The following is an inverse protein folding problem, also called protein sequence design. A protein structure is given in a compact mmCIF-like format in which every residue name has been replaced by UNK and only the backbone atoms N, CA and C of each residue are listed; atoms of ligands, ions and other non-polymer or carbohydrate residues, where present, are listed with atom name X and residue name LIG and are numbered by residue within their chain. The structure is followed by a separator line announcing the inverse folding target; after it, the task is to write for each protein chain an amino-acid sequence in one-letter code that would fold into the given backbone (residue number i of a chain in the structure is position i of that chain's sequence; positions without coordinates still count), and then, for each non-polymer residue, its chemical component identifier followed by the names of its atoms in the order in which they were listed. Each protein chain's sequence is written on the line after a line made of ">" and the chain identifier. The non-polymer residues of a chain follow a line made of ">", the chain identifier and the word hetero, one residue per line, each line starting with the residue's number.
data_IF_103340505578
#
_entry.id   IF_103340505578
#
_cell.length_a   1.000
_cell.length_b   1.000
_cell.length_c   1.000
_cell.angle_alpha   90.00
_cell.angle_beta   90.00
_cell.angle_gamma   90.00
#
_symmetry.space_group_name_H-M   'P 1'
#
loop_
_entity.id
_entity.type
_entity.pdbx_description
1 polymer ?
#
# COMPACT_ATOMS: atom_id res chain seq x y z
N UNK A 1 -3.16 -26.58 12.48
CA UNK A 1 -2.89 -25.94 10.97
C UNK A 1 -4.37 -26.53 9.89
N UNK A 2 -4.71 -25.75 9.43
CA UNK A 2 -5.18 -25.59 8.04
C UNK A 2 -4.84 -26.10 7.44
N UNK A 3 -5.36 -26.20 6.45
CA UNK A 3 -4.97 -26.34 4.95
C UNK A 3 -5.77 -26.26 3.72
N UNK A 4 -5.23 -25.09 2.70
CA UNK A 4 -6.76 -24.64 1.92
C UNK A 4 -5.79 -25.18 0.53
N UNK A 5 -6.39 -25.53 -0.47
CA UNK A 5 -5.71 -26.29 -2.20
C UNK A 5 -6.72 -25.05 -3.06
N UNK A 6 -5.78 -24.78 -4.04
CA UNK A 6 -5.88 -23.74 -5.31
C UNK A 6 -5.82 -24.77 -6.30
N UNK A 7 -6.73 -25.57 -6.78
CA UNK A 7 -6.17 -26.82 -7.86
C UNK A 7 -5.74 -25.85 -8.69
N UNK A 8 -6.46 -25.31 -9.65
CA UNK A 8 -6.30 -24.26 -10.56
C UNK A 8 -5.21 -23.64 -10.91
N UNK A 9 -4.09 -23.27 -9.41
CA UNK A 9 -2.71 -22.81 -9.81
C UNK A 9 -1.71 -23.87 -9.29
N UNK A 10 -2.21 -24.93 -8.94
CA UNK A 10 -1.02 -26.00 -8.08
C UNK A 10 -0.55 -25.49 -7.18
N UNK A 11 -1.64 -24.55 -5.66
CA UNK A 11 -0.91 -23.52 -5.17
C UNK A 11 -1.20 -24.48 -3.71
N UNK A 12 -0.82 -24.32 -2.36
CA UNK A 12 -1.62 -24.65 -1.41
C UNK A 12 -1.15 -23.73 -0.19
N UNK A 13 -1.59 -23.92 0.53
CA UNK A 13 -1.99 -22.75 1.73
C UNK A 13 -1.76 -23.44 3.17
N UNK A 14 -1.22 -23.51 3.81
CA UNK A 14 -1.40 -23.55 5.38
C UNK A 14 -0.94 -22.43 6.35
N UNK A 15 -2.10 -22.37 6.98
CA UNK A 15 -2.73 -21.90 8.30
C UNK A 15 -2.93 -21.79 9.56
N UNK A 16 -1.84 -21.47 10.64
CA UNK A 16 -2.20 -21.91 12.12
C UNK A 16 -2.37 -20.10 12.71
N UNK A 17 -3.33 -20.40 13.57
CA UNK A 17 -3.04 -18.88 14.68
C UNK A 17 -2.66 -19.80 15.89
N UNK A 18 -1.55 -19.13 16.71
CA UNK A 18 -0.52 -19.31 17.71
C UNK A 18 -1.86 -19.04 18.90
N UNK A 19 -1.67 -19.51 20.03
CA UNK A 19 -1.85 -18.81 21.33
C UNK A 19 -2.34 -17.67 21.56
N UNK A 20 -1.16 -16.64 21.25
CA UNK A 20 -0.94 -15.58 21.46
C UNK A 20 -2.06 -14.37 20.54
N UNK A 21 -2.38 -14.97 19.51
CA UNK A 21 -3.39 -14.64 18.34
C UNK A 21 -2.45 -14.40 16.96
N UNK A 22 -1.16 -14.99 17.15
CA UNK A 22 -0.49 -14.56 15.83
C UNK A 22 -0.96 -15.23 14.73
N UNK A 23 -1.26 -14.81 13.44
CA UNK A 23 -1.84 -15.06 12.35
C UNK A 23 -0.68 -15.89 11.55
N UNK A 24 -0.37 -17.21 11.08
CA UNK A 24 1.00 -17.62 10.95
C UNK A 24 0.65 -18.33 9.66
N UNK A 25 0.75 -18.24 8.24
CA UNK A 25 0.73 -18.32 6.82
C UNK A 25 1.77 -18.72 6.15
N UNK A 26 1.75 -20.44 5.93
CA UNK A 26 3.11 -20.90 5.16
C UNK A 26 2.13 -21.60 3.50
N UNK A 27 3.39 -20.76 2.76
CA UNK A 27 2.90 -21.25 1.19
C UNK A 27 3.96 -21.77 0.49
N UNK A 28 4.24 -22.98 0.36
CA UNK A 28 5.31 -23.46 0.09
C UNK A 28 5.61 -23.95 -1.72
N UNK A 29 6.43 -23.69 -2.06
CA UNK A 29 7.08 -23.45 -3.37
C UNK A 29 8.13 -24.63 -3.67
N UNK A 30 7.76 -25.63 -3.54
CA UNK A 30 8.78 -26.90 -4.11
C UNK A 30 9.26 -26.78 -5.35
N UNK A 31 10.95 -26.84 -5.66
CA UNK A 31 11.67 -26.60 -6.58
C UNK A 31 12.19 -24.49 -6.71
N UNK A 32 11.58 -24.26 -5.44
CA UNK A 32 12.33 -22.68 -5.53
C UNK A 32 13.59 -22.39 -4.42
N UNK A 33 14.81 -21.93 -4.94
CA UNK A 33 15.84 -22.13 -3.75
C UNK A 33 15.60 -21.09 -2.95
N UNK A 34 14.69 -20.04 -3.01
CA UNK A 34 14.57 -18.53 -1.82
C UNK A 34 13.62 -18.72 -1.03
N UNK A 35 13.38 -18.63 0.11
CA UNK A 35 12.22 -18.41 0.73
C UNK A 35 12.08 -17.14 1.33
N UNK A 36 10.93 -16.50 1.64
CA UNK A 36 10.84 -15.06 1.83
C UNK A 36 9.84 -14.96 3.21
N UNK A 37 10.57 -14.41 4.25
CA UNK A 37 9.55 -14.31 5.30
C UNK A 37 9.23 -13.09 5.60
N UNK A 38 7.91 -12.54 5.67
CA UNK A 38 7.59 -11.38 6.10
C UNK A 38 6.15 -11.46 7.31
N UNK A 39 7.02 -10.35 8.10
CA UNK A 39 6.19 -10.15 9.33
C UNK A 39 5.61 -9.04 9.75
N UNK A 40 3.95 -8.76 9.70
CA UNK A 40 3.03 -7.63 9.20
C UNK A 40 2.34 -7.36 10.51
N UNK A 41 2.32 -5.85 10.81
CA UNK A 41 1.30 -5.74 11.43
C UNK A 41 0.90 -4.61 10.58
N UNK A 42 -0.91 -4.64 11.24
CA UNK A 42 -1.78 -4.02 10.79
C UNK A 42 -1.56 -2.39 11.33
N UNK A 43 -0.81 -1.95 11.30
CA UNK A 43 -0.81 -0.58 11.55
C UNK A 43 0.03 0.44 10.73
N UNK A 44 -0.24 1.34 9.96
CA UNK A 44 0.39 1.86 9.16
C UNK A 44 0.28 3.86 9.13
N UNK A 45 0.86 4.95 8.18
CA UNK A 45 0.65 5.89 8.41
C UNK A 45 -0.27 7.11 9.10
N UNK A 46 -1.76 6.65 8.23
CA UNK A 46 -2.91 6.69 8.43
C UNK A 46 -3.32 6.44 9.82
N UNK A 47 -3.08 5.73 10.69
CA UNK A 47 -3.42 5.28 11.99
C UNK A 47 -2.80 6.72 12.91
N UNK A 48 -2.65 7.40 12.58
CA UNK A 48 -2.32 8.76 13.50
C UNK A 48 -2.96 9.15 14.94
N UNK A 49 -4.63 8.53 15.04
CA UNK A 49 -5.11 8.40 16.20
C UNK A 49 -6.05 7.40 17.00
N UNK A 50 -5.73 6.81 17.97
CA UNK A 50 -6.31 5.54 18.24
C UNK A 50 -6.37 5.77 19.74
N UNK A 51 -7.07 4.67 20.31
CA UNK A 51 -7.21 4.68 22.01
C UNK A 51 -5.95 3.62 22.57
N UNK A 52 -4.96 4.50 23.09
CA UNK A 52 -3.74 3.83 23.95
C UNK A 52 -4.05 2.82 24.45
N UNK A 53 -3.40 1.25 25.03
CA UNK A 53 -3.82 0.18 25.95
C UNK A 53 -3.79 0.91 27.01
N UNK A 54 -4.77 0.32 27.74
CA UNK A 54 -4.98 0.65 29.19
C UNK A 54 -5.79 2.13 29.45
N UNK A 55 -5.48 2.98 28.51
CA UNK A 55 -6.34 4.45 27.89
C UNK A 55 -7.69 4.26 28.09
N UNK A 56 -8.88 5.16 28.28
CA UNK A 56 -10.31 5.03 27.90
C UNK A 56 -10.38 6.08 26.64
N UNK A 57 -9.35 7.55 26.54
CA UNK A 57 -9.87 8.37 25.13
C UNK A 57 -8.95 8.30 24.52
N UNK A 58 -9.15 8.96 23.00
CA UNK A 58 -7.95 9.32 21.97
C UNK A 58 -6.96 9.83 22.17
N UNK A 59 -6.01 9.26 22.04
CA UNK A 59 -4.56 9.88 22.02
C UNK A 59 -4.07 9.78 20.56
N UNK A 60 -3.02 10.95 20.13
CA UNK A 60 -2.84 11.55 18.76
C UNK A 60 -1.40 11.29 18.72
N UNK A 61 -0.97 10.98 17.81
CA UNK A 61 0.79 10.82 17.55
C UNK A 61 1.18 11.19 16.63
N UNK A 62 2.59 12.17 16.24
CA UNK A 62 2.88 12.79 15.35
C UNK A 62 2.33 12.16 13.80
N UNK A 63 2.66 12.59 12.63
CA UNK A 63 2.44 12.26 11.41
C UNK A 63 3.72 11.54 11.21
N UNK A 64 4.19 10.08 10.68
CA UNK A 64 5.64 9.86 10.54
C UNK A 64 5.74 8.32 11.30
N UNK A 65 5.01 8.58 12.81
CA UNK A 65 5.37 7.30 13.55
C UNK A 65 5.05 6.14 13.07
N UNK A 66 4.75 5.63 12.30
CA UNK A 66 4.36 4.56 11.83
C UNK A 66 5.90 4.10 11.12
N UNK A 67 6.07 5.10 10.41
CA UNK A 67 7.40 4.88 9.30
C UNK A 67 8.99 4.73 10.40
N UNK A 68 8.61 5.62 11.51
CA UNK A 68 9.83 5.94 12.33
C UNK A 68 10.10 4.83 12.61
N UNK A 69 8.88 4.03 13.32
CA UNK A 69 8.90 2.93 14.06
C UNK A 69 9.50 1.42 13.08
N UNK A 70 9.38 1.41 12.05
CA UNK A 70 9.80 0.89 11.30
C UNK A 70 11.63 0.90 10.81
N UNK A 71 12.16 2.29 11.10
CA UNK A 71 13.69 3.18 10.69
C UNK A 71 14.40 2.18 11.92
N UNK A 72 13.45 2.46 13.81
CA UNK A 72 14.07 2.10 14.78
C UNK A 72 13.79 0.89 14.97
N UNK A 73 13.17 0.04 13.97
CA UNK A 73 13.25 -1.84 15.25
C UNK A 73 14.31 -2.61 14.70
N UNK A 74 15.17 -2.21 14.01
CA UNK A 74 16.49 -2.36 13.52
C UNK A 74 17.38 -2.37 14.17
N UNK A 75 17.19 -1.44 15.39
CA UNK A 75 18.40 -1.12 16.35
C UNK A 75 18.23 -1.65 17.66
N UNK A 76 18.87 -2.09 18.06
CA UNK A 76 18.71 -2.84 19.70
C UNK A 76 20.39 -2.36 20.34
N UNK A 77 20.02 -2.45 21.60
CA UNK A 77 21.44 -2.23 22.88
C UNK A 77 22.64 -3.71 22.19
N UNK A 78 22.40 -4.80 21.41
CA UNK A 78 23.46 -5.32 21.11
C UNK A 78 23.57 -5.30 19.61
N UNK A 79 23.19 -4.07 19.07
CA UNK A 79 23.95 -3.48 17.40
C UNK A 79 22.57 -3.93 16.37
N UNK A 80 23.35 -3.64 15.58
CA UNK A 80 22.32 -4.06 14.62
C UNK A 80 22.04 -5.29 13.93
N UNK A 81 20.64 -5.74 13.59
CA UNK A 81 19.94 -6.81 12.92
C UNK A 81 20.57 -7.35 11.50
N UNK A 82 20.68 -5.98 10.83
CA UNK A 82 21.38 -6.36 9.59
C UNK A 82 22.44 -7.47 9.54
N UNK A 83 22.95 -7.12 9.98
CA UNK A 83 24.26 -8.18 10.79
C UNK A 83 24.28 -9.46 10.85
N UNK A 84 22.91 -9.49 11.91
CA UNK A 84 22.22 -11.02 12.05
C UNK A 84 22.27 -11.90 11.22
N UNK A 85 20.95 -11.21 10.43
CA UNK A 85 20.43 -11.73 9.06
C UNK A 85 21.78 -12.14 7.81
N UNK A 86 22.43 -11.50 7.87
CA UNK A 86 23.69 -11.35 7.15
C UNK A 86 24.42 -12.54 6.95
N UNK A 87 24.75 -12.61 8.41
CA UNK A 87 25.49 -14.29 8.74
C UNK A 87 24.71 -15.20 8.63
N UNK A 88 23.44 -15.67 8.80
CA UNK A 88 22.80 -16.47 8.55
C UNK A 88 22.30 -16.65 6.98
N UNK A 89 23.18 -15.98 6.16
CA UNK A 89 22.54 -15.65 4.72
C UNK A 89 21.49 -15.15 4.27
N UNK A 90 21.50 -14.16 4.69
CA UNK A 90 19.78 -13.45 4.48
C UNK A 90 19.99 -11.99 4.30
N UNK A 91 19.17 -11.84 3.23
CA UNK A 91 18.84 -9.69 3.38
C UNK A 91 17.45 -9.45 3.79
N UNK A 92 17.62 -8.56 5.01
CA UNK A 92 16.34 -7.96 5.32
C UNK A 92 15.91 -7.00 4.83
N UNK A 93 14.71 -6.42 4.68
CA UNK A 93 13.66 -5.42 4.72
C UNK A 93 13.09 -4.65 5.69
N UNK A 94 12.24 -3.50 5.58
CA UNK A 94 11.47 -3.56 6.05
C UNK A 94 10.35 -1.78 5.04
N UNK A 95 9.21 -2.00 5.17
CA UNK A 95 8.40 -0.82 4.61
C UNK A 95 7.10 -0.68 5.32
N UNK A 96 6.36 0.06 5.11
CA UNK A 96 5.20 1.04 5.26
C UNK A 96 4.43 1.47 4.30
N UNK A 97 3.31 1.27 4.70
CA UNK A 97 2.24 1.69 3.86
C UNK A 97 1.57 2.63 4.88
N UNK A 98 0.26 3.17 3.65
CA UNK A 98 -0.77 3.55 4.79
C UNK A 98 -1.22 3.27 5.73
N UNK A 99 -1.55 1.39 5.72
CA UNK A 99 -2.53 0.91 6.64
C UNK A 99 -1.60 -0.07 7.21
N UNK A 100 -0.09 -0.53 6.71
CA UNK A 100 0.50 -1.56 7.47
C UNK A 100 2.02 -0.99 7.04
N UNK A 101 2.79 -1.69 8.66
CA UNK A 101 4.30 -1.89 8.42
C UNK A 101 4.83 -3.42 8.36
N UNK A 102 5.51 -3.82 7.35
CA UNK A 102 5.84 -4.55 7.32
C UNK A 102 7.58 -6.01 7.83
N UNK A 103 7.88 -6.52 8.33
CA UNK A 103 9.86 -6.67 8.42
C UNK A 103 9.84 -7.60 7.73
N UNK A 104 11.02 -7.67 6.84
CA UNK A 104 11.18 -9.18 6.26
C UNK A 104 12.44 -9.15 5.86
N UNK A 105 12.74 -11.14 5.46
CA UNK A 105 13.94 -11.33 4.98
C UNK A 105 13.45 -12.23 3.95
N UNK A 106 14.66 -12.58 3.25
CA UNK A 106 14.55 -13.26 1.94
C UNK A 106 16.52 -13.97 1.94
N UNK A 107 16.19 -15.46 1.90
CA UNK A 107 17.13 -16.18 2.45
C UNK A 107 17.20 -17.71 1.81
N UNK A 108 18.10 -18.14 0.98
CA UNK A 108 18.22 -19.26 0.99
C UNK A 108 18.99 -20.64 1.76
N UNK A 109 18.81 -20.59 2.70
CA UNK A 109 19.25 -21.56 4.14
C UNK A 109 19.47 -20.84 5.26
N UNK A 110 19.21 -21.59 6.44
CA UNK A 110 19.26 -21.30 7.63
C UNK A 110 17.66 -20.28 7.99
N UNK A 111 16.52 -21.43 6.79
CA UNK A 111 15.26 -20.33 7.24
C UNK A 111 14.56 -20.56 8.57
N UNK A 112 14.27 -21.50 9.11
CA UNK A 112 14.61 -21.31 10.97
C UNK A 112 15.30 -20.28 11.35
N UNK A 113 16.00 -20.30 11.69
CA UNK A 113 16.98 -19.69 11.92
C UNK A 113 16.73 -18.29 11.93
N UNK A 114 16.12 -17.42 10.88
CA UNK A 114 15.67 -16.55 10.45
C UNK A 114 14.71 -16.35 10.49
N UNK A 115 13.91 -16.64 10.87
CA UNK A 115 12.12 -16.91 11.14
C UNK A 115 12.31 -16.39 12.61
N UNK A 116 12.74 -17.16 13.46
CA UNK A 116 13.36 -16.94 14.98
C UNK A 116 13.64 -15.52 15.23
N UNK A 117 14.75 -14.84 14.71
CA UNK A 117 15.19 -13.96 14.33
C UNK A 117 14.43 -12.70 13.79
N UNK A 118 13.65 -13.14 13.03
CA UNK A 118 12.47 -11.81 12.59
C UNK A 118 11.53 -11.71 13.63
N UNK A 119 11.27 -12.75 14.26
CA UNK A 119 9.72 -12.86 15.92
C UNK A 119 10.70 -11.60 16.02
N UNK A 120 11.70 -12.27 17.08
CA UNK A 120 12.22 -11.72 17.85
C UNK A 120 13.25 -10.33 17.75
N UNK A 121 13.25 -10.21 16.94
CA UNK A 121 13.57 -8.49 16.59
C UNK A 121 12.85 -7.66 16.82
N UNK A 122 11.45 -8.17 16.00
CA UNK A 122 10.36 -7.00 15.64
C UNK A 122 9.26 -6.96 17.12
N UNK A 123 9.65 -8.17 18.08
CA UNK A 123 9.17 -8.25 19.35
C UNK A 123 9.40 -7.79 20.70
N UNK A 124 10.77 -6.90 20.60
CA UNK A 124 11.33 -5.99 21.55
C UNK A 124 12.13 -5.09 20.74
N UNK A 125 11.49 -4.18 20.93
CA UNK A 125 11.56 -2.72 20.85
C UNK A 125 12.80 -2.44 21.62
N UNK A 126 13.46 -1.31 21.43
CA UNK A 126 14.64 -0.45 21.65
C UNK A 126 14.69 1.08 21.46
N UNK A 127 14.67 1.84 22.40
CA UNK A 127 14.12 3.03 21.94
C UNK A 127 14.28 3.90 23.06
N UNK A 128 15.77 4.81 22.66
CA UNK A 128 15.85 5.98 23.64
C UNK A 128 15.94 7.45 23.02
N UNK A 129 16.12 8.25 24.05
CA UNK A 129 16.06 9.82 23.27
C UNK A 129 17.52 9.65 22.23
N UNK A 130 18.70 9.15 22.95
CA UNK A 130 19.68 9.70 21.63
C UNK A 130 19.25 8.63 20.86
N UNK A 131 18.99 8.03 20.26
CA UNK A 131 18.82 7.25 19.54
C UNK A 131 17.87 7.65 18.17
N UNK A 132 16.61 7.73 18.90
CA UNK A 132 15.77 8.69 18.41
C UNK A 132 16.11 10.01 18.06
N UNK A 133 16.77 10.95 18.10
CA UNK A 133 17.20 12.30 18.19
C UNK A 133 18.03 12.10 16.60
N UNK A 134 18.99 10.90 17.03
CA UNK A 134 20.03 10.95 15.58
C UNK A 134 18.93 10.32 14.35
N UNK A 135 18.03 9.61 14.36
CA UNK A 135 16.85 8.81 13.55
C UNK A 135 16.29 9.87 12.54
N UNK A 136 15.81 11.35 13.63
CA UNK A 136 15.17 12.32 12.98
C UNK A 136 15.77 12.92 12.25
N UNK A 137 17.20 12.84 12.06
CA UNK A 137 17.81 13.79 11.24
C UNK A 137 18.10 13.03 9.50
N UNK A 138 18.15 11.49 9.45
CA UNK A 138 17.88 10.82 8.54
C UNK A 138 16.71 10.77 8.05
N UNK A 139 15.40 10.72 8.63
CA UNK A 139 14.19 10.47 7.84
C UNK A 139 14.06 12.10 7.25
N UNK A 140 14.66 13.24 8.30
CA UNK A 140 14.23 14.53 7.79
C UNK A 140 15.00 14.61 6.18
N UNK A 141 16.11 13.70 6.25
CA UNK A 141 16.90 13.74 4.54
C UNK A 141 15.70 12.99 3.68
N UNK A 142 15.16 12.30 4.16
CA UNK A 142 14.66 10.92 3.75
C UNK A 142 13.56 12.17 2.84
N UNK A 143 12.50 12.86 3.66
CA UNK A 143 11.42 13.98 3.45
C UNK A 143 12.12 14.82 2.56
N UNK A 144 13.22 15.27 2.48
CA UNK A 144 13.52 16.25 1.65
C UNK A 144 13.81 15.95 0.39
N UNK A 145 14.09 14.51 0.32
CA UNK A 145 14.08 13.91 -1.02
C UNK A 145 13.11 13.61 -2.29
N UNK A 146 11.86 13.34 -1.05
CA UNK A 146 10.62 13.07 -1.59
C UNK A 146 10.32 14.85 -2.30
N UNK A 147 10.29 15.78 -0.86
CA UNK A 147 9.82 16.89 -1.18
C UNK A 147 10.73 17.73 -2.58
N UNK A 148 11.94 17.33 -3.09
CA UNK A 148 12.43 17.70 -4.22
C UNK A 148 11.83 16.70 -5.69
N UNK A 149 11.04 15.43 -5.41
CA UNK A 149 10.67 14.72 -6.17
C UNK A 149 9.06 15.69 -7.10
N UNK A 150 9.30 16.19 -8.00
CA UNK A 150 7.75 16.87 -8.59
C UNK A 150 7.21 15.85 -8.90
N UNK A 151 7.13 14.67 -9.45
CA UNK A 151 5.81 13.24 -9.59
C UNK A 151 5.17 13.21 -8.27
N UNK A 152 6.11 12.73 -7.25
CA UNK A 152 5.60 12.58 -5.80
C UNK A 152 4.73 13.95 -5.32
N UNK A 153 5.04 14.88 -5.27
CA UNK A 153 4.79 15.69 -4.80
C UNK A 153 3.03 16.28 -5.29
N UNK A 154 3.24 15.86 -6.88
CA UNK A 154 2.57 16.12 -7.76
C UNK A 154 1.35 15.05 -6.95
N UNK A 155 1.32 13.72 -7.12
CA UNK A 155 0.87 12.99 -6.47
C UNK A 155 0.15 13.12 -4.84
N UNK A 156 1.06 13.59 -4.12
CA UNK A 156 0.22 14.06 -2.50
C UNK A 156 -0.65 15.27 -2.81
N UNK A 157 -0.19 16.19 -3.59
CA UNK A 157 -1.52 16.98 -4.10
C UNK A 157 -2.62 16.79 -4.33
N UNK A 158 -2.81 15.76 -5.38
CA UNK A 158 -4.02 15.08 -5.36
C UNK A 158 -4.48 14.76 -3.69
N UNK A 159 -3.70 13.97 -3.03
CA UNK A 159 -4.38 13.30 -2.43
C UNK A 159 -4.78 14.62 -1.03
N UNK A 160 -4.32 15.14 -1.14
CA UNK A 160 -4.40 16.69 -0.37
C UNK A 160 -5.86 17.17 -0.86
N UNK A 161 -5.87 17.32 -1.93
CA UNK A 161 -6.88 17.92 -2.10
C UNK A 161 -8.63 16.55 -2.36
N UNK A 162 -8.22 15.49 -2.45
CA UNK A 162 -9.17 14.67 -1.77
C UNK A 162 -9.53 14.03 -0.75
N UNK A 163 -8.92 14.41 0.23
CA UNK A 163 -8.32 13.99 1.27
C UNK A 163 -8.03 14.90 2.63
N UNK A 164 -8.73 15.94 2.59
CA UNK A 164 -8.25 17.29 3.19
C UNK A 164 -8.33 16.94 4.66
N UNK A 165 -9.15 16.44 5.35
CA UNK A 165 -9.66 15.90 6.81
C UNK A 165 -9.22 14.55 6.94
N UNK A 166 -8.23 14.08 6.26
CA UNK A 166 -8.21 12.65 6.57
C UNK A 166 -6.33 12.18 6.21
N UNK A 167 -5.88 11.42 7.68
CA UNK A 167 -3.76 11.15 7.19
C UNK A 167 -3.65 10.92 5.74
N UNK A 168 -4.25 10.25 5.43
CA UNK A 168 -4.22 9.92 3.94
C UNK A 168 -3.13 11.07 2.43
N UNK A 169 -3.70 12.10 2.52
CA UNK A 169 -2.94 13.47 2.25
C UNK A 169 -1.73 13.41 3.00
N UNK A 170 -1.30 13.10 3.92
CA UNK A 170 0.21 13.73 4.86
C UNK A 170 0.85 12.25 4.12
N UNK A 171 2.39 12.69 3.58
CA UNK A 171 3.25 11.58 3.21
C UNK A 171 3.51 10.37 4.36
N UNK A 172 3.73 8.62 3.55
CA UNK A 172 3.99 8.00 5.01
C UNK A 172 5.34 8.62 5.98
N UNK A 173 6.54 8.85 5.46
CA UNK A 173 7.37 9.35 6.53
C UNK A 173 6.64 10.87 7.14
N UNK A 174 6.05 11.35 6.74
CA UNK A 174 5.49 12.67 7.80
C UNK A 174 6.23 13.80 7.24
N UNK A 175 6.15 14.88 8.00
CA UNK A 175 6.49 16.35 7.75
C UNK A 175 8.01 16.23 8.23
N UNK A 176 8.70 17.10 8.12
CA UNK A 176 10.01 17.47 8.89
C UNK A 176 9.70 18.02 10.15
N UNK A 177 8.36 18.48 10.42
CA UNK A 177 7.66 19.44 11.79
C UNK A 177 7.29 18.27 12.43
N UNK A 178 6.52 17.05 12.04
CA UNK A 178 6.40 16.36 12.24
C UNK A 178 7.21 15.21 12.92
N UNK A 179 8.30 14.94 12.82
CA UNK A 179 9.04 13.53 13.02
C UNK A 179 10.06 14.77 14.27
N UNK A 180 9.92 16.15 14.15
CA UNK A 180 10.95 16.72 14.89
C UNK A 180 10.09 16.56 16.48
N UNK A 181 9.26 16.56 16.33
CA UNK A 181 7.98 16.27 17.60
C UNK A 181 8.34 14.88 18.36
N UNK A 182 8.43 13.88 17.46
CA UNK A 182 8.55 12.69 17.83
C UNK A 182 9.34 12.36 18.82
N UNK A 183 8.95 11.12 19.77
CA UNK A 183 9.50 11.23 20.96
C UNK A 183 9.36 9.63 21.15
N UNK A 184 10.52 8.98 22.40
CA UNK A 184 10.34 7.66 22.85
C UNK A 184 8.56 7.09 23.05
N UNK A 185 8.52 7.97 23.83
CA UNK A 185 7.35 7.96 24.36
C UNK A 185 5.78 7.58 23.23
N UNK A 186 6.09 8.05 22.43
CA UNK A 186 5.05 8.03 21.07
C UNK A 186 5.57 7.00 20.49
N UNK A 187 6.56 6.15 20.47
CA UNK A 187 6.99 5.02 19.56
C UNK A 187 6.17 3.92 20.43
N UNK A 188 6.70 3.75 21.60
CA UNK A 188 6.34 3.04 22.60
C UNK A 188 4.97 3.02 22.64
N UNK A 189 4.31 3.57 22.92
CA UNK A 189 2.72 4.21 23.18
C UNK A 189 1.90 3.14 21.28
N UNK A 190 2.30 3.74 20.46
CA UNK A 190 2.10 2.71 18.98
C UNK A 190 2.09 1.57 19.03
N UNK A 191 3.40 0.76 19.53
CA UNK A 191 4.28 -0.12 19.14
C UNK A 191 3.54 -0.96 20.38
N UNK A 192 3.19 -0.38 21.70
CA UNK A 192 2.28 -1.67 22.97
C UNK A 192 0.70 -1.98 22.03
N UNK A 193 0.14 -0.82 21.42
CA UNK A 193 -0.78 -0.71 20.63
C UNK A 193 -1.16 -1.83 19.16
N UNK A 194 -0.14 -1.60 18.62
CA UNK A 194 -0.55 -2.40 17.23
C UNK A 194 0.77 -3.64 17.24
N UNK A 195 1.77 -3.49 17.91
CA UNK A 195 2.64 -5.02 17.65
C UNK A 195 2.14 -6.14 18.83
N UNK A 196 0.84 -5.70 19.07
CA UNK A 196 0.17 -7.53 19.97
C UNK A 196 0.10 -8.30 18.82
N UNK A 197 0.86 -10.05 18.99
CA UNK A 197 0.83 -10.45 18.39
C UNK A 197 -0.90 -10.73 17.29
N UNK A 198 -1.85 -10.82 18.49
CA UNK A 198 -2.81 -10.80 17.47
C UNK A 198 -3.53 -9.68 16.41
N UNK A 199 -3.02 -8.45 16.56
CA UNK A 199 -2.95 -7.18 15.34
C UNK A 199 -1.29 -7.78 14.11
N UNK A 200 -1.26 -8.72 14.46
CA UNK A 200 0.00 -9.45 13.42
C UNK A 200 -0.04 -10.33 12.48
N UNK A 201 0.53 -10.67 11.55
CA UNK A 201 0.73 -12.01 10.71
C UNK A 201 2.06 -12.26 10.17
N UNK A 202 2.50 -13.47 10.40
CA UNK A 202 3.93 -14.15 9.84
C UNK A 202 3.17 -14.99 8.75
N UNK A 203 3.50 -14.25 7.34
CA UNK A 203 3.81 -15.75 6.00
C UNK A 203 5.06 -15.79 5.71
N UNK A 204 5.24 -16.60 5.47
CA UNK A 204 5.97 -17.67 4.67
C UNK A 204 6.11 -18.63 3.30
N UNK A 205 6.82 -17.95 2.67
CA UNK A 205 6.84 -17.96 1.11
C UNK A 205 7.84 -18.81 0.60
N UNK A 206 8.12 -20.18 0.03
CA UNK A 206 9.81 -20.73 0.14
C UNK A 206 9.45 -22.62 -0.51
N UNK A 207 10.74 -22.81 -0.49
CA UNK A 207 10.83 -24.21 -0.58
C UNK A 207 10.99 -25.01 1.07
N UNK A 208 9.82 -24.20 1.35
CA UNK A 208 9.92 -25.06 2.81
C UNK A 208 9.05 -26.17 3.68
N UNK A 209 9.14 -27.00 4.55
CA UNK A 209 8.37 -27.69 5.03
C UNK A 209 7.22 -27.05 6.43
N UNK A 210 5.79 -26.52 5.99
CA UNK A 210 4.96 -26.05 6.85
C UNK A 210 5.19 -26.85 8.28
N UNK A 211 5.34 -27.90 8.67
CA UNK A 211 5.28 -27.87 9.79
C UNK A 211 6.25 -27.51 10.43
N UNK A 212 7.95 -27.68 9.80
CA UNK A 212 8.77 -27.51 10.72
C UNK A 212 8.84 -25.87 10.84
N UNK A 213 7.96 -25.38 9.81
CA UNK A 213 7.85 -23.81 10.42
C UNK A 213 6.56 -23.78 11.77
N UNK A 214 5.86 -24.21 11.10
CA UNK A 214 4.68 -23.98 12.79
C UNK A 214 5.08 -24.10 13.84
N UNK A 215 6.16 -25.51 13.76
CA UNK A 215 6.90 -25.78 15.26
C UNK A 215 7.67 -24.85 15.58
N UNK A 216 8.13 -24.29 14.58
CA UNK A 216 9.64 -23.06 15.12
C UNK A 216 8.80 -21.87 15.63
N UNK A 217 7.87 -21.65 14.83
CA UNK A 217 7.17 -20.42 15.53
C UNK A 217 6.44 -20.61 16.70
N UNK A 218 5.73 -21.93 17.04
CA UNK A 218 5.15 -22.20 17.89
C UNK A 218 6.49 -22.06 19.23
N UNK A 219 6.71 -22.69 19.13
CA UNK A 219 8.57 -23.25 19.97
C UNK A 219 8.81 -21.72 20.44
N UNK A 220 9.10 -20.63 19.60
CA UNK A 220 9.60 -19.06 19.78
C UNK A 220 8.32 -18.47 20.17
N UNK A 221 6.89 -18.07 20.30
CA UNK A 221 6.13 -17.71 20.78
C UNK A 221 5.17 -17.91 22.46
N UNK A 222 5.86 -19.80 22.48
CA UNK A 222 5.58 -19.83 23.70
C UNK A 222 6.43 -20.00 24.63
N UNK A 223 7.59 -19.09 24.33
CA UNK A 223 8.70 -18.91 25.49
C UNK A 223 8.26 -16.94 25.86
N UNK A 224 7.28 -16.79 25.39
CA UNK A 224 7.56 -15.32 25.34
C UNK A 224 5.60 -15.11 25.83
N UNK A 225 5.54 -14.07 26.99
CA UNK A 225 4.33 -13.96 27.84
C UNK A 225 3.33 -12.71 27.12
N UNK A 226 2.39 -12.96 26.45
CA UNK A 226 1.34 -11.78 26.00
C UNK A 226 -0.10 -11.98 27.02
N UNK A 227 0.05 -10.97 26.81
CA UNK A 227 -1.37 -10.66 27.62
C UNK A 227 -2.69 -10.54 26.93
N UNK A 228 -3.72 -11.37 26.44
CA UNK A 228 -4.70 -11.01 25.77
C UNK A 228 -5.55 -9.70 25.65
N UNK A 229 -5.04 -8.86 24.35
CA UNK A 229 -5.43 -7.64 24.02
C UNK A 229 -6.74 -7.66 23.29
N UNK A 230 -7.56 -6.76 23.21
CA UNK A 230 -8.47 -6.61 22.25
C UNK A 230 -8.24 -5.66 20.73
N UNK A 231 -8.59 -6.13 19.69
CA UNK A 231 -8.12 -5.05 18.82
C UNK A 231 -8.04 -3.66 18.91
N UNK A 232 -7.23 -3.39 18.34
CA UNK A 232 -6.64 -1.68 18.29
C UNK A 232 -8.36 -0.83 17.70
N UNK A 233 -8.40 0.34 18.78
CA UNK A 233 -9.63 1.10 18.45
C UNK A 233 -8.96 2.33 17.68
N UNK A 234 -9.57 2.12 16.34
CA UNK A 234 -8.81 3.68 15.53
C UNK A 234 -9.89 4.65 15.48
N UNK A 235 -9.20 5.60 15.39
CA UNK A 235 -10.50 6.75 15.07
C UNK A 235 -10.93 7.07 13.66
N UNK A 236 -12.14 6.95 13.71
CA UNK A 236 -12.64 7.30 12.10
C UNK A 236 -13.15 8.64 11.84
N UNK A 237 -12.22 9.13 10.51
CA UNK A 237 -12.08 10.32 10.71
C UNK A 237 -13.69 10.39 9.18
N UNK A 238 -14.14 11.46 10.06
CA UNK A 238 -15.84 12.04 8.62
C UNK A 238 -15.09 12.91 7.64
N UNK A 239 -15.62 12.34 6.69
CA UNK A 239 -14.85 12.61 5.64
C UNK A 239 -16.21 13.36 4.72
N UNK A 240 -16.20 14.58 4.39
CA UNK A 240 -17.68 15.19 3.45
C UNK A 240 -16.93 15.34 2.03
N UNK A 241 -17.79 15.22 0.80
CA UNK A 241 -17.27 15.26 -0.65
C UNK A 241 -17.46 17.39 -0.55
N UNK A 242 -17.91 17.94 0.12
CA UNK A 242 -17.75 19.11 0.50
C UNK A 242 -16.89 20.36 0.97
N UNK A 243 -15.50 18.93 1.39
CA UNK A 243 -14.35 19.52 2.01
C UNK A 243 -13.34 19.30 0.86
N UNK A 244 -13.56 18.42 -0.39
CA UNK A 244 -12.80 18.49 -1.67
C UNK A 244 -12.22 19.83 -2.03
N UNK A 245 -11.17 19.96 -2.73
CA UNK A 245 -9.97 21.41 -3.08
C UNK A 245 -10.17 21.09 -4.62
N UNK A 246 -10.90 21.73 -5.63
CA UNK A 246 -11.16 21.46 -6.81
C UNK A 246 -10.22 21.53 -7.76
N UNK A 247 -9.36 22.39 -6.77
CA UNK A 247 -7.74 22.93 -7.53
C UNK A 247 -6.59 22.87 -7.30
N UNK A 248 -5.76 23.18 -7.31
CA UNK A 248 -4.37 23.25 -6.21
C UNK A 248 -2.89 23.55 -7.83
N UNK A 249 -2.13 24.55 -7.28
CA UNK A 249 -1.10 24.07 -8.03
C UNK A 249 -0.17 24.60 -7.12
N UNK A 250 1.34 23.98 -7.43
CA UNK A 250 2.12 24.14 -6.96
C UNK A 250 3.70 24.76 -7.78
N UNK A 251 4.57 25.45 -7.29
CA UNK A 251 5.55 25.41 -8.18
C UNK A 251 6.90 25.10 -7.82
N UNK A 252 7.79 24.36 -8.59
CA UNK A 252 8.59 23.55 -8.43
C UNK A 252 9.69 23.98 -9.53
N UNK A 253 11.18 23.36 -9.72
CA UNK A 253 12.00 23.01 -10.47
C UNK A 253 11.72 22.14 -11.41
N UNK A 254 10.97 22.74 -12.44
CA UNK A 254 10.57 21.78 -13.35
C UNK A 254 11.19 22.33 -14.80
N UNK A 255 11.91 21.14 -15.95
CA UNK A 255 11.21 22.15 -17.74
C UNK A 255 10.02 22.44 -18.08
N UNK A 256 9.08 21.51 -17.78
CA UNK A 256 8.01 21.14 -18.20
C UNK A 256 6.85 21.15 -17.53
N UNK A 257 5.78 21.79 -17.35
CA UNK A 257 4.66 21.49 -16.48
C UNK A 257 4.01 20.39 -16.25
N UNK A 258 3.58 19.96 -15.20
CA UNK A 258 2.88 18.73 -14.86
C UNK A 258 1.40 18.77 -14.53
N UNK A 259 0.46 18.03 -14.59
CA UNK A 259 -0.71 17.84 -14.60
C UNK A 259 -1.27 16.74 -14.07
N UNK A 260 -2.15 16.53 -12.96
CA UNK A 260 -2.93 15.31 -12.59
C UNK A 260 -4.25 15.92 -12.45
N UNK A 261 -5.21 14.68 -12.54
CA UNK A 261 -6.55 14.64 -12.68
C UNK A 261 -6.88 13.74 -11.53
N UNK A 262 -7.33 13.86 -10.67
CA UNK A 262 -8.19 13.07 -9.51
C UNK A 262 -9.70 13.04 -9.20
N UNK A 263 -10.60 11.87 -9.05
CA UNK A 263 -11.32 11.23 -8.30
C UNK A 263 -11.70 10.93 -7.18
N UNK A 264 -12.45 11.03 -6.24
CA UNK A 264 -13.16 10.35 -5.55
C UNK A 264 -14.02 9.44 -5.47
N UNK A 265 -14.33 7.88 -5.16
CA UNK A 265 -15.62 7.68 -4.50
C UNK A 265 -15.93 7.50 -3.13
N UNK A 266 -16.95 8.38 -3.32
CA UNK A 266 -17.87 8.09 -1.23
C UNK A 266 -19.37 7.07 -1.67
N UNK A 267 -19.66 6.56 -2.77
CA UNK A 267 -20.70 5.63 -2.34
C UNK A 267 -20.49 4.41 -1.55
N UNK A 268 -21.73 3.52 -1.61
CA UNK A 268 -21.11 2.36 -0.86
C UNK A 268 -20.79 1.59 -1.37
N UNK A 269 -20.08 0.61 -1.05
CA UNK A 269 -19.13 -0.89 -1.26
C UNK A 269 -20.11 -1.86 -1.01
N UNK A 270 -20.25 -3.06 -1.92
CA UNK A 270 -20.45 -3.99 -1.82
C UNK A 270 -19.75 -4.37 -0.37
N UNK A 271 -21.01 -5.51 0.84
CA UNK A 271 -20.55 -5.83 2.02
C UNK A 271 -19.84 -7.21 1.20
N UNK A 272 -19.74 -8.00 0.49
CA UNK A 272 -19.22 -9.18 0.33
C UNK A 272 -17.78 -8.98 -0.83
N UNK A 273 -16.33 -9.41 0.09
CA UNK A 273 -15.32 -9.17 -0.46
C UNK A 273 -15.09 -9.59 -1.94
N UNK A 274 -15.22 -10.62 -2.12
CA UNK A 274 -15.62 -11.20 -3.70
C UNK A 274 -16.31 -10.11 -4.62
N UNK A 275 -17.03 -9.50 -3.92
CA UNK A 275 -17.76 -8.45 -4.84
C UNK A 275 -17.61 -7.11 -4.58
N UNK A 276 -16.94 -6.45 -3.93
CA UNK A 276 -16.69 -5.36 -3.51
C UNK A 276 -14.67 -5.60 -4.07
N UNK A 277 -13.78 -6.80 -4.34
CA UNK A 277 -12.43 -6.89 -5.20
C UNK A 277 -12.92 -6.54 -6.48
N UNK A 278 -14.17 -7.04 -6.83
CA UNK A 278 -14.73 -7.19 -8.12
C UNK A 278 -15.36 -5.65 -8.84
N UNK A 279 -15.75 -4.85 -8.02
CA UNK A 279 -16.04 -3.81 -8.43
C UNK A 279 -14.61 -2.63 -8.37
N UNK A 280 -13.61 -2.96 -7.51
CA UNK A 280 -12.16 -2.34 -7.63
C UNK A 280 -11.48 -2.96 -9.18
N UNK A 281 -11.59 -4.47 -9.55
CA UNK A 281 -11.18 -4.60 -11.10
C UNK A 281 -11.76 -3.91 -12.15
N UNK A 282 -12.95 -3.51 -12.11
CA UNK A 282 -13.71 -3.31 -12.94
C UNK A 282 -14.23 -1.64 -13.19
N UNK A 283 -13.68 -1.14 -12.25
CA UNK A 283 -12.96 0.46 -12.33
C UNK A 283 -12.01 0.67 -12.60
N UNK A 284 -11.09 -0.73 -12.36
CA UNK A 284 -9.71 -0.09 -12.83
C UNK A 284 -9.46 -0.74 -14.27
N UNK A 285 -10.18 -1.37 -14.63
CA UNK A 285 -10.11 -1.92 -16.09
C UNK A 285 -11.28 -0.76 -17.07
N UNK A 286 -12.16 -0.77 -16.50
CA UNK A 286 -12.71 0.63 -16.83
C UNK A 286 -11.99 2.01 -17.90
N UNK A 287 -10.74 2.53 -16.39
CA UNK A 287 -10.13 3.46 -17.03
C UNK A 287 -8.97 2.96 -17.58
N UNK A 288 -7.82 1.94 -17.61
CA UNK A 288 -7.51 1.26 -18.44
C UNK A 288 -8.16 1.12 -19.86
N UNK A 289 -8.99 0.80 -20.21
CA UNK A 289 -9.65 0.53 -21.40
C UNK A 289 -10.32 2.28 -21.72
N UNK A 290 -10.19 3.08 -21.22
CA UNK A 290 -10.21 4.64 -21.85
C UNK A 290 -9.23 5.07 -21.76
N UNK A 291 -7.99 4.99 -21.02
CA UNK A 291 -6.55 5.35 -21.43
C UNK A 291 -5.75 4.51 -20.96
N UNK A 292 -5.30 3.59 -21.17
CA UNK A 292 -4.43 2.58 -21.53
C UNK A 292 -3.87 2.64 -22.58
N UNK A 293 -2.68 2.14 -22.49
CA UNK A 293 -1.74 2.04 -24.25
C UNK A 293 -2.66 1.37 -25.41
N UNK A 294 -3.90 0.47 -24.60
CA UNK A 294 -3.99 -0.03 -25.38
C UNK A 294 -5.36 0.55 -26.12
N UNK A 295 -5.79 1.47 -25.71
CA UNK A 295 -6.63 2.57 -25.70
C UNK A 295 -6.68 3.12 -27.44
N UNK A 296 -8.06 3.35 -28.29
CA UNK A 296 -8.05 4.13 -29.25
C UNK A 296 -7.64 5.90 -28.85
N UNK A 297 -8.08 6.13 -27.87
CA UNK A 297 -7.73 7.66 -26.94
C UNK A 297 -6.48 7.94 -26.83
N UNK A 298 -5.63 6.77 -25.92
CA UNK A 298 -4.00 6.82 -26.34
C UNK A 298 -3.47 7.35 -27.04
N UNK A 299 -3.54 6.19 -28.38
CA UNK A 299 -2.79 6.10 -29.41
C UNK A 299 -2.99 7.28 -30.23
N UNK A 300 -4.16 8.33 -30.02
CA UNK A 300 -4.75 9.43 -30.82
C UNK A 300 -3.90 10.56 -30.46
N UNK A 301 -4.09 10.49 -28.71
CA UNK A 301 -3.07 11.73 -28.43
C UNK A 301 -1.74 11.46 -28.20
N UNK A 302 -1.26 9.58 -28.10
CA UNK A 302 0.51 10.21 -28.50
C UNK A 302 0.21 10.41 -29.66
N UNK A 303 -0.23 10.16 -31.34
CA UNK A 303 -0.24 10.74 -32.40
C UNK A 303 -0.29 11.87 -32.68
N UNK A 304 -0.97 12.55 -31.79
CA UNK A 304 -1.00 14.13 -31.48
C UNK A 304 0.13 14.72 -30.67
N UNK A 305 0.73 13.80 -29.69
CA UNK A 305 1.73 14.84 -28.99
C UNK A 305 0.86 15.61 -27.65
N UNK A 306 -0.30 15.16 -27.76
CA UNK A 306 -0.94 15.67 -26.59
C UNK A 306 -0.52 14.83 -24.82
N UNK A 307 -0.37 13.81 -25.17
CA UNK A 307 0.13 12.70 -24.06
C UNK A 307 1.59 12.43 -24.92
N UNK A 308 2.85 11.73 -23.55
CA UNK A 308 3.99 11.02 -24.02
C UNK A 308 4.17 9.98 -22.89
N UNK A 309 5.58 9.68 -22.88
CA UNK A 309 5.50 8.42 -21.96
C UNK A 309 5.23 8.77 -20.35
N UNK A 310 4.88 9.95 -20.23
CA UNK A 310 4.86 10.51 -18.43
C UNK A 310 3.58 10.14 -18.38
N UNK A 311 2.65 10.01 -19.65
CA UNK A 311 1.09 9.57 -19.06
C UNK A 311 0.69 8.12 -18.26
N UNK A 312 0.15 8.88 -17.47
CA UNK A 312 -0.36 7.17 -16.72
C UNK A 312 -1.79 7.60 -16.06
N UNK A 313 -2.48 6.31 -15.31
CA UNK A 313 -3.28 5.96 -14.83
C UNK A 313 -3.60 5.15 -13.71
N UNK A 314 -4.11 5.65 -12.71
CA UNK A 314 -4.03 4.51 -11.75
C UNK A 314 -5.40 4.82 -10.50
N UNK A 315 -5.86 3.23 -10.00
CA UNK A 315 -7.23 3.79 -9.46
C UNK A 315 -6.72 2.82 -8.19
N UNK A 316 -6.72 3.43 -6.57
CA UNK A 316 -6.99 3.01 -5.41
C UNK A 316 -7.82 2.53 -4.92
N UNK A 317 -7.97 1.20 -4.36
CA UNK A 317 -9.25 0.92 -3.25
C UNK A 317 -8.61 0.39 -1.95
N UNK A 318 -8.24 1.11 -0.91
CA UNK A 318 -7.73 0.28 0.26
C UNK A 318 -8.75 0.69 1.63
N UNK A 319 -8.96 -0.38 1.90
CA UNK A 319 -10.21 -0.35 3.00
C UNK A 319 -11.55 0.23 2.00
N UNK A 320 -11.50 1.48 2.73
CA UNK A 320 -13.19 2.40 2.22
C UNK A 320 -12.85 3.59 1.14
N UNK A 321 -11.10 3.77 1.46
CA UNK A 321 -10.57 5.13 0.74
C UNK A 321 -10.07 4.07 -0.93
N UNK A 322 -11.55 5.31 -1.90
CA UNK A 322 -11.34 4.81 -3.51
C UNK A 322 -11.40 5.93 -4.16
N UNK A 323 -10.01 6.21 -5.02
CA UNK A 323 -9.56 7.24 -5.74
C UNK A 323 -9.09 6.49 -7.03
N UNK A 324 -8.85 7.90 -7.95
CA UNK A 324 -7.94 7.39 -9.09
C UNK A 324 -7.55 8.53 -9.45
N UNK A 325 -6.06 8.25 -9.87
CA UNK A 325 -5.59 9.57 -10.98
C UNK A 325 -5.40 9.28 -12.03
N UNK A 326 -5.35 10.15 -13.03
CA UNK A 326 -4.63 10.02 -14.17
C UNK A 326 -3.83 11.86 -14.91
N UNK A 327 -2.36 11.27 -15.48
CA UNK A 327 -2.11 12.71 -15.87
C UNK A 327 -0.68 12.79 -16.12
N UNK A 328 0.13 13.57 -16.28
CA UNK A 328 1.23 13.42 -16.82
C UNK A 328 1.77 14.61 -17.44
N UNK A 329 2.99 14.90 -18.17
CA UNK A 329 3.34 16.08 -18.45
C UNK A 329 2.70 17.09 -19.72
N UNK A 330 3.00 18.08 -19.25
CA UNK A 330 2.56 18.84 -20.73
C UNK A 330 2.96 20.37 -20.48
N UNK A 331 2.90 20.52 -21.91
CA UNK A 331 3.01 22.05 -22.44
C UNK A 331 1.99 22.87 -22.04
N UNK A 332 0.82 22.41 -22.17
CA UNK A 332 -0.30 23.08 -21.51
C UNK A 332 -1.21 22.18 -21.16
N UNK A 333 -1.06 22.16 -19.62
CA UNK A 333 -1.33 21.67 -18.51
C UNK A 333 -3.14 21.63 -18.74
N UNK A 334 -3.42 23.36 -18.35
CA UNK A 334 -4.73 23.24 -18.51
C UNK A 334 -5.60 22.82 -19.50
N UNK A 335 -5.03 22.79 -20.58
CA UNK A 335 -5.83 22.19 -21.77
C UNK A 335 -5.68 20.90 -21.63
N UNK A 336 -4.58 19.99 -20.94
CA UNK A 336 -4.50 19.02 -21.09
C UNK A 336 -5.56 18.45 -19.86
N UNK A 337 -6.17 19.22 -18.79
CA UNK A 337 -7.14 18.97 -17.65
C UNK A 337 -8.15 18.62 -18.28
N UNK A 338 -8.53 19.69 -19.20
CA UNK A 338 -10.14 19.73 -19.93
C UNK A 338 -10.39 18.42 -20.94
N UNK A 339 -9.14 17.97 -21.45
CA UNK A 339 -9.01 17.25 -22.08
C UNK A 339 -9.40 15.93 -21.63
N UNK A 340 -8.80 15.67 -20.31
CA UNK A 340 -9.30 14.64 -19.30
C UNK A 340 -10.68 14.55 -18.89
N UNK A 341 -11.24 15.78 -17.98
CA UNK A 341 -12.21 16.32 -17.79
C UNK A 341 -13.41 15.71 -19.03
N UNK A 342 -13.05 16.15 -20.23
CA UNK A 342 -13.88 16.14 -21.11
C UNK A 342 -14.32 14.45 -21.36
N UNK A 343 -13.25 13.55 -21.51
CA UNK A 343 -13.31 12.11 -21.35
C UNK A 343 -13.97 11.50 -20.27
N UNK A 344 -13.68 11.77 -19.24
CA UNK A 344 -14.30 11.41 -18.27
C UNK A 344 -15.79 11.51 -18.14
N UNK A 345 -16.06 12.92 -18.45
CA UNK A 345 -17.65 13.00 -18.44
C UNK A 345 -18.52 12.88 -19.18
N UNK A 346 -17.81 12.64 -20.21
CA UNK A 346 -18.38 12.39 -21.84
C UNK A 346 -18.52 10.88 -21.76
N UNK A 347 -18.13 9.90 -20.64
CA UNK A 347 -17.85 9.09 -21.05
C UNK A 347 -17.61 7.92 -22.39
N UNK A 348 -16.99 8.08 -23.33
CA UNK A 348 -16.91 7.35 -24.67
C UNK A 348 -17.05 5.56 -24.52
N UNK A 349 -18.11 5.17 -23.86
CA UNK A 349 -18.52 3.79 -23.88
C UNK A 349 -18.53 2.70 -25.31
N UNK A 350 -18.81 3.69 -26.40
CA UNK A 350 -18.31 3.41 -27.70
C UNK A 350 -16.78 2.15 -27.49
N UNK A 351 -15.72 2.72 -27.28
CA UNK A 351 -14.61 2.10 -27.22
C UNK A 351 -14.42 1.09 -25.51
N UNK A 352 -15.40 1.39 -24.99
CA UNK A 352 -15.56 0.10 -23.69
C UNK A 352 -16.00 -1.39 -24.50
N UNK A 353 -15.64 -2.02 -25.07
CA UNK A 353 -15.73 -3.06 -26.12
C UNK A 353 -15.65 -4.79 -25.17
N UNK A 354 -16.59 -5.54 -25.18
CA UNK A 354 -16.44 -7.13 -24.77
C UNK A 354 -14.72 -7.77 -25.13
N UNK A 355 -14.73 -7.13 -26.42
CA UNK A 355 -13.24 -7.99 -27.30
C UNK A 355 -12.16 -7.26 -26.41
N UNK A 356 -11.92 -5.67 -26.20
CA UNK A 356 -10.90 -5.65 -25.47
C UNK A 356 -11.00 -5.79 -23.89
N UNK A 357 -12.53 -5.80 -23.09
CA UNK A 357 -12.53 -6.23 -22.27
C UNK A 357 -11.96 -8.04 -22.03
N UNK A 358 -11.97 -8.61 -22.72
CA UNK A 358 -11.49 -9.93 -22.64
C UNK A 358 -9.97 -9.92 -22.95
N UNK A 359 -9.23 -9.04 -23.67
CA UNK A 359 -7.92 -9.47 -24.19
C UNK A 359 -7.17 -8.19 -22.82
N UNK A 360 -8.17 -7.63 -22.22
CA UNK A 360 -6.93 -7.04 -20.81
C UNK A 360 -7.15 -7.76 -19.76
N UNK A 361 -8.61 -8.68 -19.64
CA UNK A 361 -8.61 -9.80 -18.91
C UNK A 361 -7.44 -11.12 -18.73
N UNK A 362 -7.51 -11.42 -20.14
CA UNK A 362 -6.07 -12.23 -20.30
C UNK A 362 -4.91 -11.25 -19.91
N UNK A 363 -5.02 -10.26 -20.48
CA UNK A 363 -3.49 -9.91 -20.09
C UNK A 363 -2.82 -9.62 -19.01
N UNK A 364 -4.22 -9.23 -17.95
CA UNK A 364 -4.18 -9.21 -16.52
C UNK A 364 -3.83 -10.38 -15.66
N UNK A 365 -4.43 -11.69 -16.61
CA UNK A 365 -4.35 -13.25 -15.80
C UNK A 365 -2.73 -13.26 -16.12
N UNK A 366 -2.82 -12.93 -17.28
CA UNK A 366 -0.86 -13.94 -18.10
C UNK A 366 -0.35 -12.94 -17.25
N UNK A 367 0.00 -11.50 -16.75
CA UNK A 367 0.86 -11.04 -15.44
C UNK A 367 0.63 -11.12 -14.16
N UNK A 368 -0.41 -11.29 -13.74
CA UNK A 368 -0.80 -12.23 -12.33
C UNK A 368 -0.03 -13.62 -12.88
N UNK A 369 -0.13 -14.76 -13.12
CA UNK A 369 0.87 -16.24 -13.76
C UNK A 369 2.09 -15.47 -13.37
N UNK A 370 2.32 -15.10 -14.44
CA UNK A 370 3.78 -14.73 -14.29
C UNK A 370 4.82 -14.50 -13.35
N UNK A 371 3.63 -13.37 -12.31
CA UNK A 371 4.33 -12.62 -11.22
C UNK A 371 4.19 -14.08 -9.89
N UNK A 372 3.31 -14.79 -10.12
CA UNK A 372 3.06 -16.01 -9.05
C UNK A 372 4.73 -17.11 -8.97
N UNK A 373 5.56 -16.72 -9.76
CA UNK A 373 6.80 -16.99 -9.78
C UNK A 373 8.11 -16.33 -8.89
N UNK A 374 7.04 -15.60 -8.50
CA UNK A 374 8.19 -15.17 -7.62
C UNK A 374 7.63 -14.65 -6.36
N UNK A 375 8.57 -15.28 -5.06
CA UNK A 375 7.91 -15.38 -3.83
C UNK A 375 7.85 -13.95 -3.03
N UNK A 376 9.03 -13.47 -3.47
CA UNK A 376 8.29 -11.89 -3.02
C UNK A 376 7.16 -11.18 -3.20
N UNK A 377 6.80 -11.26 -4.47
CA UNK A 377 5.27 -10.89 -5.51
C UNK A 377 4.10 -11.52 -4.52
N UNK A 378 4.11 -12.89 -4.30
CA UNK A 378 3.37 -14.10 -3.17
C UNK A 378 3.14 -13.07 -2.31
N UNK A 379 4.59 -12.81 -1.44
CA UNK A 379 4.11 -12.76 0.26
C UNK A 379 3.70 -11.43 0.35
N UNK A 380 4.27 -10.48 -0.78
CA UNK A 380 4.05 -8.56 -0.72
C UNK A 380 2.72 -8.62 -1.04
N UNK A 381 1.70 -9.15 -1.81
CA UNK A 381 0.26 -9.00 -1.83
C UNK A 381 -0.68 -10.53 -1.16
N UNK A 382 0.06 -11.06 -0.94
CA UNK A 382 -0.86 -12.00 -0.24
C UNK A 382 -1.86 -11.29 1.26
N UNK A 383 -2.52 -11.01 1.20
CA UNK A 383 -3.21 -10.79 2.32
C UNK A 383 -4.68 -11.41 2.81
N UNK A 384 -4.44 -11.82 3.73
CA UNK A 384 -5.81 -12.70 4.26
C UNK A 384 -7.17 -11.58 5.11
N UNK A 385 -6.39 -9.66 5.08
CA UNK A 385 -7.75 -9.13 5.77
C UNK A 385 -8.91 -9.86 5.73
N UNK A 386 -9.65 -8.69 4.67
CA UNK A 386 -10.86 -8.82 3.98
C UNK A 386 -11.44 -9.97 3.91
N UNK A 387 -10.63 -11.28 3.63
CA UNK A 387 -11.04 -12.65 2.88
C UNK A 387 -11.40 -12.98 1.71
N UNK A 388 -10.51 -12.01 1.07
CA UNK A 388 -10.22 -12.19 -0.43
C UNK A 388 -8.33 -12.16 -0.66
N UNK A 389 -7.68 -13.43 -1.51
CA UNK A 389 -6.43 -13.51 -1.12
C UNK A 389 -6.46 -13.45 -2.77
N UNK A 390 -4.91 -13.33 -3.02
CA UNK A 390 -4.46 -12.73 -3.80
C UNK A 390 -4.46 -14.46 -5.38
N UNK A 391 -5.24 -15.54 -4.45
CA UNK A 391 -5.50 -16.70 -5.20
C UNK A 391 -7.01 -16.79 -5.46
N UNK A 392 -7.44 -16.10 -4.97
CA UNK A 392 -8.70 -15.84 -6.11
C UNK A 392 -8.88 -14.43 -6.78
N UNK A 393 -8.08 -13.96 -7.09
CA UNK A 393 -8.48 -12.91 -8.09
C UNK A 393 -8.14 -13.76 -9.27
N UNK A 394 -7.65 -14.91 -10.16
CA UNK A 394 -8.24 -15.08 -11.46
C UNK A 394 -9.77 -15.82 -11.41
N UNK A 395 -10.70 -16.13 -10.73
CA UNK A 395 -12.22 -16.59 -10.64
C UNK A 395 -12.12 -15.29 -10.70
N UNK A 396 -12.00 -14.44 -10.12
CA UNK A 396 -12.94 -12.75 -10.04
C UNK A 396 -12.73 -11.78 -11.10
N UNK A 397 -11.27 -11.84 -11.92
CA UNK A 397 -10.83 -11.63 -12.94
C UNK A 397 -11.94 -12.16 -13.91
N UNK A 398 -12.35 -13.57 -14.08
CA UNK A 398 -12.82 -14.08 -15.32
C UNK A 398 -14.43 -13.57 -14.85
N UNK A 399 -14.66 -13.81 -14.22
CA UNK A 399 -16.72 -13.37 -13.53
C UNK A 399 -16.59 -12.07 -14.14
N UNK A 400 -15.80 -10.84 -14.32
CA UNK A 400 -15.83 -9.46 -14.61
C UNK A 400 -16.78 -9.41 -16.03
N UNK A 401 -17.60 -8.73 -16.02
CA UNK A 401 -18.36 -8.64 -17.34
C UNK A 401 -18.58 -7.01 -17.57
N UNK A 402 -18.76 -6.56 -18.82
CA UNK A 402 -18.73 -5.50 -19.42
C UNK A 402 -19.49 -4.69 -18.62
N UNK A 403 -20.93 -4.56 -18.41
CA UNK A 403 -21.49 -4.38 -17.75
C UNK A 403 -21.51 -3.90 -16.30
N UNK A 404 -20.08 -4.76 -15.47
CA UNK A 404 -19.52 -4.20 -14.55
C UNK A 404 -18.54 -3.29 -14.25
N UNK A 405 -17.89 -3.13 -15.27
CA UNK A 405 -16.98 -2.19 -15.80
C UNK A 405 -17.58 -0.83 -16.45
N UNK A 406 -18.95 -1.16 -16.85
CA UNK A 406 -19.74 0.08 -17.39
C UNK A 406 -20.32 0.71 -16.31
N UNK A 407 -20.54 -0.02 -15.11
CA UNK A 407 -21.35 0.81 -13.58
C UNK A 407 -20.09 0.95 -12.82
N UNK A 408 -19.19 0.27 -12.42
CA UNK A 408 -18.24 1.01 -11.89
C UNK A 408 -17.51 2.16 -12.65
N UNK A 409 -17.38 2.40 -13.50
CA UNK A 409 -17.05 3.96 -14.12
C UNK A 409 -17.92 4.53 -13.96
N UNK A 410 -19.07 4.66 -14.00
CA UNK A 410 -20.55 5.39 -13.92
C UNK A 410 -20.58 6.00 -12.42
N UNK A 411 -20.12 4.73 -11.32
CA UNK A 411 -19.75 5.10 -9.88
C UNK A 411 -18.85 6.11 -9.48
N UNK A 412 -17.49 5.78 -10.32
CA UNK A 412 -16.31 6.45 -9.53
C UNK A 412 -16.25 7.64 -10.09
N UNK A 413 -16.84 8.45 -11.27
CA UNK A 413 -16.77 9.46 -11.64
C UNK A 413 -17.84 10.26 -11.45
N UNK A 414 -17.60 11.64 -10.50
CA UNK A 414 -18.18 12.48 -10.72
C UNK A 414 -17.87 13.73 -10.08
N UNK A 415 -18.40 14.75 -10.61
CA UNK A 415 -17.95 16.33 -10.89
C UNK A 415 -17.62 17.19 -9.50
N UNK A 416 -18.28 16.42 -8.47
CA UNK A 416 -18.21 17.23 -7.21
C UNK A 416 -17.30 16.61 -6.40
N UNK A 417 -16.75 15.17 -7.09
CA UNK A 417 -15.29 14.54 -6.23
C UNK A 417 -14.28 14.85 -6.80
N UNK A 418 -14.32 15.54 -7.44
CA UNK A 418 -12.82 15.57 -8.43
C UNK A 418 -11.91 16.58 -8.29
N UNK A 419 -10.88 16.33 -8.82
CA UNK A 419 -9.80 17.46 -8.31
C UNK A 419 -8.74 17.91 -9.92
N UNK A 420 -8.02 18.76 -10.18
CA UNK A 420 -7.02 18.72 -10.74
C UNK A 420 -5.90 19.37 -9.71
N UNK A 421 -4.84 19.03 -9.86
CA UNK A 421 -3.21 19.34 -9.37
C UNK A 421 -2.51 19.50 -10.63
N UNK A 422 -1.35 21.03 -10.24
CA UNK A 422 -0.71 21.23 -11.36
C UNK A 422 0.68 21.45 -10.57
N UNK A 423 1.63 21.12 -10.94
CA UNK A 423 2.84 21.87 -10.96
C UNK A 423 3.37 22.75 -12.53
N UNK A 424 3.39 24.11 -12.09
CA UNK A 424 4.74 24.75 -12.77
C UNK A 424 5.73 25.32 -12.45
N UNK A 425 6.47 25.76 -13.57
CA UNK A 425 7.91 25.91 -13.81
C UNK A 425 8.06 27.36 -12.63
N UNK A 426 8.83 27.24 -11.44
CA UNK A 426 9.56 28.29 -10.99
C UNK A 426 9.50 29.34 -11.83
N UNK A 427 9.00 30.90 -11.69
CA UNK A 427 9.35 32.11 -12.83
C UNK A 427 10.52 32.85 -12.50
N UNK A 428 11.76 32.55 -12.78
CA UNK A 428 12.96 33.27 -12.73
C UNK A 428 12.50 34.20 -12.55
N UNK A 429 12.41 34.89 -11.36
CA UNK A 429 12.61 36.26 -11.45
C UNK A 429 13.91 37.29 -11.64
N UNK A 430 13.54 37.65 -12.90
CA UNK A 430 14.66 38.75 -13.59
C UNK A 430 15.29 39.73 -12.46
N UNK A 431 16.54 39.40 -12.15
CA UNK A 431 17.26 40.16 -10.73
C UNK A 431 17.48 41.49 -11.79
#
# INVERSE_FOLDING_TARGET
>A
MNKIEYESLQETVYTETMANGLKVTVIPKPGFNKTYGLFTTHYGSVDTKFVPIGLEQFATVPDGVAHFLEHKMFEKEEGDVFQKFSALGASANAFTSFTRTSYLFSATQHVLENIELLLDFVQTPYFTEETVEKEKGIIAQEIQMYEDNPDWRLSFAVLKNLFPDHPLHVDIAGTVESIQEIRPEDLYMSYDTFYHPSNMQLLVVGAVDPEAIFATVRKNQAQKEYIAMPEPTRYHYVQSKESIIHESTLEMEVFRPKVVVGGRYFGPFPEDPKEKKRFEFAARYGLDLLFGDTSPIYGEWYEEGIIDDSFYHDFNLEEDLCYFELGGDSNDPHRFARLLETVLFNLPLQVITEERLERLKKRHLGRLFHSLNSVEYIANHYDEGEGVVLFDHPEIINSITLEDVKRALNQIIDYDTMTKAFIMPVQQREE
#
